data_IF_492807135197
#
_entry.id   IF_492807135197
#
_cell.length_a   1.000
_cell.length_b   1.000
_cell.length_c   1.000
_cell.angle_alpha   90.00
_cell.angle_beta   90.00
_cell.angle_gamma   90.00
#
_symmetry.space_group_name_H-M   'P 1'
#
loop_
_entity.id
_entity.type
_entity.pdbx_description
1 polymer ?
#
# COMPACT_ATOMS: atom_id res chain seq x y z
N UNK A 1 24.27 -20.04 22.29
CA UNK A 1 22.86 -19.43 22.82
C UNK A 1 23.63 -17.56 22.13
N UNK A 2 22.63 -17.68 20.71
CA UNK A 2 23.13 -15.93 20.03
C UNK A 2 22.21 -15.56 20.48
N UNK A 3 22.23 -14.62 21.14
CA UNK A 3 21.47 -13.10 21.43
C UNK A 3 20.78 -12.72 19.87
N UNK A 4 20.27 -12.98 19.50
CA UNK A 4 19.39 -11.86 18.68
C UNK A 4 19.61 -10.60 19.35
N UNK A 5 20.39 -9.43 19.32
CA UNK A 5 19.98 -7.94 19.91
C UNK A 5 18.89 -8.05 18.96
N UNK A 6 17.64 -7.98 19.59
CA UNK A 6 16.55 -6.85 19.32
C UNK A 6 16.97 -5.33 18.50
N UNK A 7 17.25 -5.57 17.53
CA UNK A 7 17.70 -3.96 16.41
C UNK A 7 16.56 -3.35 17.09
N UNK A 8 16.59 -2.01 17.89
CA UNK A 8 15.73 -1.29 18.58
C UNK A 8 14.95 -0.73 17.40
N UNK A 9 13.67 -1.22 17.29
CA UNK A 9 13.08 -1.07 16.19
C UNK A 9 12.30 0.58 16.76
N UNK A 10 13.15 1.76 15.94
CA UNK A 10 13.03 2.83 15.79
C UNK A 10 11.30 3.41 15.42
N UNK A 11 10.59 3.65 16.44
CA UNK A 11 8.88 3.14 16.68
C UNK A 11 9.15 5.01 16.31
N UNK A 12 9.65 5.52 15.24
CA UNK A 12 9.80 7.31 14.75
C UNK A 12 7.97 7.55 13.82
N UNK A 13 7.19 7.66 14.50
CA UNK A 13 5.76 7.49 13.87
C UNK A 13 5.73 8.79 12.86
N UNK A 14 5.35 8.85 11.85
CA UNK A 14 5.20 10.21 10.93
C UNK A 14 4.03 11.02 11.64
N UNK A 15 4.80 12.33 11.98
CA UNK A 15 3.20 13.19 12.40
C UNK A 15 2.16 13.78 11.33
N UNK A 16 0.99 14.36 11.51
CA UNK A 16 -0.20 14.53 10.37
C UNK A 16 0.37 15.02 9.56
N UNK A 17 1.10 15.95 9.51
CA UNK A 17 1.52 16.90 8.55
C UNK A 17 2.37 15.80 7.51
N UNK A 18 3.56 15.44 7.72
CA UNK A 18 3.94 14.25 7.04
C UNK A 18 3.22 13.20 6.05
N UNK A 19 2.13 12.68 7.02
CA UNK A 19 0.99 11.71 6.54
C UNK A 19 -0.03 12.36 5.77
N UNK A 20 -0.23 14.03 5.88
CA UNK A 20 -0.76 14.76 4.77
C UNK A 20 0.39 14.84 3.44
N UNK A 21 1.26 15.13 3.30
CA UNK A 21 2.26 14.85 2.35
C UNK A 21 2.84 14.12 1.78
N UNK A 22 2.29 12.92 1.89
CA UNK A 22 2.56 11.70 1.49
C UNK A 22 1.41 11.38 0.94
N UNK A 23 0.16 11.44 1.36
CA UNK A 23 -0.97 11.26 0.71
C UNK A 23 -1.33 11.86 -0.53
N UNK A 24 -0.95 13.32 -0.18
CA UNK A 24 -0.98 14.20 -1.56
C UNK A 24 0.34 13.92 -2.74
N UNK A 25 1.43 13.45 -2.62
CA UNK A 25 2.24 12.76 -3.07
C UNK A 25 2.03 11.71 -3.76
N UNK A 26 1.61 10.49 -3.17
CA UNK A 26 0.83 9.24 -3.47
C UNK A 26 -0.08 9.64 -4.54
N UNK A 27 -1.10 10.73 -4.14
CA UNK A 27 -2.05 10.77 -5.25
C UNK A 27 -1.85 11.29 -6.70
N UNK A 28 -0.93 12.09 -6.59
CA UNK A 28 -0.13 12.82 -7.97
C UNK A 28 0.31 11.63 -8.46
N UNK A 29 1.29 10.83 -8.09
CA UNK A 29 2.13 9.44 -8.06
C UNK A 29 1.09 8.66 -9.09
N UNK A 30 0.25 8.01 -8.56
CA UNK A 30 -0.90 7.36 -8.52
C UNK A 30 -1.62 7.63 -9.67
N UNK A 31 -1.83 8.85 -9.96
CA UNK A 31 -2.80 9.71 -11.00
C UNK A 31 -2.02 9.63 -12.40
N UNK A 32 -0.53 9.41 -12.05
CA UNK A 32 0.39 9.78 -13.24
C UNK A 32 0.52 8.35 -13.58
N UNK A 33 0.36 7.00 -12.72
CA UNK A 33 0.30 5.94 -13.21
C UNK A 33 -1.22 5.21 -14.20
N UNK A 34 -1.99 5.94 -13.82
CA UNK A 34 -3.03 5.70 -14.25
C UNK A 34 -3.06 6.24 -15.97
N UNK A 35 -2.48 7.52 -15.45
CA UNK A 35 -2.48 8.03 -17.03
C UNK A 35 -1.71 7.28 -18.23
N UNK A 36 -0.55 6.92 -17.94
CA UNK A 36 0.66 5.78 -18.35
C UNK A 36 0.27 4.64 -18.76
N UNK A 37 -0.91 3.94 -17.83
CA UNK A 37 -1.26 3.06 -18.27
C UNK A 37 -2.49 3.02 -19.10
N UNK A 38 -3.07 4.14 -19.65
CA UNK A 38 -4.53 4.48 -20.32
C UNK A 38 -3.81 4.54 -21.17
N UNK A 39 -2.95 5.43 -21.61
CA UNK A 39 -1.80 5.49 -22.70
C UNK A 39 -1.31 4.25 -23.54
N UNK A 40 -0.49 3.36 -22.55
CA UNK A 40 0.12 2.74 -23.28
C UNK A 40 -1.09 1.26 -23.34
N UNK A 41 -1.71 1.53 -23.20
CA UNK A 41 -3.24 0.37 -23.61
C UNK A 41 -3.29 0.46 -24.97
N UNK A 42 -3.72 1.96 -25.01
CA UNK A 42 -4.66 2.25 -26.05
C UNK A 42 -3.49 2.73 -27.56
N UNK A 43 -2.28 3.65 -27.32
CA UNK A 43 -1.12 3.97 -27.95
C UNK A 43 -1.98 5.21 -28.91
N UNK A 44 -3.05 5.63 -28.23
CA UNK A 44 -3.64 7.21 -29.17
C UNK A 44 -3.52 8.44 -28.81
N UNK A 45 -2.93 9.19 -30.02
CA UNK A 45 -2.48 10.17 -29.92
C UNK A 45 -3.43 11.31 -29.16
N UNK A 46 -4.06 11.01 -29.50
CA UNK A 46 -5.55 12.15 -28.55
C UNK A 46 -5.62 11.76 -27.40
N UNK A 47 -5.60 10.70 -26.56
CA UNK A 47 -5.28 10.09 -25.25
C UNK A 47 -4.07 10.64 -24.98
N UNK A 48 -3.24 10.48 -25.43
CA UNK A 48 -1.85 10.93 -25.15
C UNK A 48 -2.01 12.40 -24.57
N UNK A 49 -2.53 13.43 -25.92
CA UNK A 49 -2.68 14.74 -25.64
C UNK A 49 -3.15 15.41 -24.33
N UNK A 50 -5.22 14.62 -24.66
CA UNK A 50 -5.41 15.21 -23.08
C UNK A 50 -5.14 14.65 -21.76
N UNK A 51 -4.10 13.40 -21.66
CA UNK A 51 -3.72 13.10 -20.20
C UNK A 51 -2.28 14.02 -20.25
N UNK A 52 -1.98 14.44 -21.03
CA UNK A 52 -0.74 15.23 -21.18
C UNK A 52 -1.14 16.62 -20.62
N UNK A 53 -2.16 17.20 -21.09
CA UNK A 53 -2.69 18.63 -20.75
C UNK A 53 -3.20 18.83 -19.73
N UNK A 54 -3.93 17.33 -18.83
CA UNK A 54 -4.63 17.26 -17.56
C UNK A 54 -3.31 17.23 -16.68
N UNK A 55 -1.66 16.48 -16.97
CA UNK A 55 -0.78 16.80 -16.32
C UNK A 55 0.71 18.06 -16.58
N UNK A 56 0.04 18.59 -17.64
CA UNK A 56 0.55 20.18 -17.93
C UNK A 56 -0.07 20.92 -16.07
N UNK A 57 -1.82 20.72 -16.38
CA UNK A 57 -2.45 21.51 -15.09
C UNK A 57 -1.74 20.85 -13.79
N UNK A 58 -1.58 19.68 -13.81
CA UNK A 58 -1.42 19.43 -12.17
C UNK A 58 0.19 19.46 -11.80
N UNK A 59 1.23 19.62 -12.87
CA UNK A 59 2.26 20.00 -12.90
C UNK A 59 2.50 21.51 -12.05
N UNK A 60 1.89 22.47 -12.56
CA UNK A 60 1.50 24.12 -12.44
C UNK A 60 0.88 23.92 -10.50
N UNK A 61 0.00 22.87 -10.97
CA UNK A 61 -0.74 23.07 -9.05
C UNK A 61 0.40 22.80 -8.13
N UNK A 62 1.24 21.58 -8.64
CA UNK A 62 2.41 21.48 -7.90
C UNK A 62 3.62 21.96 -7.35
N UNK A 63 3.39 22.68 -7.94
CA UNK A 63 4.60 24.54 -8.25
C UNK A 63 3.63 24.79 -7.41
N UNK A 64 2.59 25.31 -7.60
CA UNK A 64 2.03 26.49 -6.62
C UNK A 64 1.62 25.92 -5.45
N UNK A 65 1.52 24.72 -4.99
CA UNK A 65 1.28 24.42 -3.86
C UNK A 65 2.13 23.51 -3.19
N UNK A 66 3.50 23.87 -3.68
CA UNK A 66 4.64 23.44 -3.20
C UNK A 66 5.06 22.43 -2.89
N UNK A 67 4.18 20.97 -3.70
CA UNK A 67 4.31 19.54 -3.48
C UNK A 67 5.29 18.86 -4.50
N UNK A 68 6.15 19.83 -5.30
CA UNK A 68 7.70 19.19 -5.32
C UNK A 68 8.78 18.76 -4.65
N UNK A 69 8.20 19.92 -3.23
CA UNK A 69 9.40 20.31 -2.07
C UNK A 69 9.14 18.81 -1.07
N UNK A 70 8.08 17.95 -1.09
CA UNK A 70 7.50 16.78 -0.58
C UNK A 70 7.83 15.52 -1.76
N UNK A 71 7.70 15.35 -2.42
CA UNK A 71 8.19 14.26 -3.23
C UNK A 71 9.50 13.39 -3.26
N UNK A 72 9.29 12.14 -2.65
CA UNK A 72 10.51 10.56 -2.89
C UNK A 72 11.37 11.34 -4.14
N UNK A 73 12.38 10.78 -3.52
CA UNK A 73 13.65 10.57 -4.50
C UNK A 73 13.05 9.81 -5.70
N UNK A 74 12.35 8.51 -5.67
CA UNK A 74 11.57 7.78 -6.85
C UNK A 74 10.90 8.62 -7.50
N UNK A 75 9.47 9.26 -6.81
CA UNK A 75 8.36 9.90 -7.18
C UNK A 75 8.92 11.19 -8.17
N UNK A 76 9.72 12.08 -7.85
CA UNK A 76 11.02 13.00 -8.81
C UNK A 76 11.21 12.49 -9.93
N UNK A 77 11.81 11.02 -9.87
CA UNK A 77 12.80 11.03 -11.13
C UNK A 77 11.99 10.36 -12.16
N UNK A 78 10.34 9.68 -11.70
CA UNK A 78 9.58 9.24 -12.25
C UNK A 78 8.57 10.22 -13.05
N UNK A 79 8.33 11.25 -12.19
CA UNK A 79 7.68 12.41 -12.54
C UNK A 79 7.72 13.15 -13.24
N UNK A 80 10.00 13.49 -13.28
CA UNK A 80 10.16 13.79 -14.22
C UNK A 80 10.40 13.68 -15.88
N UNK A 81 9.64 12.26 -15.59
CA UNK A 81 9.56 12.11 -17.65
C UNK A 81 8.40 12.29 -18.00
N UNK A 82 8.86 12.57 -19.58
CA UNK A 82 8.09 12.40 -19.95
C UNK A 82 6.44 11.58 -20.20
N UNK A 83 5.12 12.19 -20.52
CA UNK A 83 4.25 11.55 -20.38
C UNK A 83 3.89 9.99 -21.26
N UNK A 84 3.42 8.83 -21.33
CA UNK A 84 4.07 7.65 -22.57
C UNK A 84 5.03 7.03 -22.75
N UNK A 85 6.26 7.61 -21.41
CA UNK A 85 7.31 7.49 -21.49
C UNK A 85 7.76 5.86 -20.07
N UNK A 86 6.88 6.21 -19.44
CA UNK A 86 7.30 5.39 -17.84
C UNK A 86 6.99 3.58 -18.99
N UNK A 87 8.00 2.79 -18.18
CA UNK A 87 7.96 1.51 -18.55
C UNK A 87 7.10 0.60 -18.03
N UNK A 88 6.36 -0.54 -18.93
CA UNK A 88 5.18 -1.22 -18.46
C UNK A 88 5.77 -1.71 -17.27
N UNK A 89 6.95 -1.90 -16.40
CA UNK A 89 7.27 -2.30 -14.68
C UNK A 89 6.93 -1.07 -13.78
N UNK A 90 7.26 0.33 -14.34
CA UNK A 90 6.99 1.25 -13.15
C UNK A 90 5.84 1.72 -13.67
N UNK A 91 4.84 1.22 -14.61
CA UNK A 91 3.26 1.57 -14.46
C UNK A 91 2.94 0.34 -13.36
N UNK A 92 2.84 -0.56 -13.93
CA UNK A 92 2.28 -1.70 -12.95
C UNK A 92 2.89 -1.77 -11.26
N UNK A 93 4.23 -1.49 -10.85
CA UNK A 93 4.25 -0.91 -9.74
C UNK A 93 3.51 0.14 -9.16
N UNK A 94 3.49 1.16 -10.40
CA UNK A 94 2.43 2.27 -9.43
C UNK A 94 1.20 2.32 -9.15
N UNK A 95 0.87 1.65 -9.99
CA UNK A 95 -0.97 1.01 -9.54
C UNK A 95 -1.02 0.30 -8.53
N UNK A 96 0.29 -0.11 -7.71
CA UNK A 96 -0.06 -0.96 -6.66
C UNK A 96 -0.55 0.06 -5.32
N UNK A 97 0.46 1.15 -5.20
CA UNK A 97 -0.51 2.56 -4.73
C UNK A 97 -1.53 3.22 -4.19
N UNK A 98 -2.41 2.46 -4.92
CA UNK A 98 -3.94 2.69 -4.50
C UNK A 98 -4.30 2.47 -3.01
N UNK A 99 -3.70 1.21 -2.95
CA UNK A 99 -4.24 0.36 -1.44
C UNK A 99 -2.93 1.14 -0.20
N UNK A 100 -1.71 1.88 -0.76
CA UNK A 100 -0.89 2.96 -0.17
C UNK A 100 -2.01 4.42 0.26
N UNK A 101 -2.54 4.73 -0.92
CA UNK A 101 -3.56 5.85 -0.52
C UNK A 101 -4.62 5.75 0.41
N UNK A 102 -5.35 4.70 -0.25
CA UNK A 102 -6.29 3.94 0.18
C UNK A 102 -5.48 4.23 2.49
N UNK A 103 -4.95 3.13 2.78
CA UNK A 103 -4.59 3.26 4.34
C UNK A 103 -4.30 4.81 4.54
N UNK A 104 -3.66 5.57 3.58
CA UNK A 104 -2.98 7.02 4.17
C UNK A 104 -4.32 8.08 3.92
N UNK A 105 -4.92 7.33 3.18
CA UNK A 105 -6.56 8.05 3.63
C UNK A 105 -7.83 7.84 4.76
N UNK A 106 -7.35 6.50 4.97
CA UNK A 106 -7.67 5.87 6.49
C UNK A 106 -6.86 6.66 7.19
N UNK A 107 -5.93 6.67 7.14
CA UNK A 107 -5.32 6.99 8.62
C UNK A 107 -5.39 8.88 9.07
N UNK A 108 -5.78 9.51 7.77
CA UNK A 108 -6.05 10.45 8.16
C UNK A 108 -7.65 11.00 8.27
N UNK A 109 -8.71 9.69 8.49
CA UNK A 109 -9.45 9.62 8.31
C UNK A 109 -10.96 10.04 7.50
N UNK A 110 -10.46 10.47 6.26
CA UNK A 110 -11.14 10.60 5.13
C UNK A 110 -11.95 9.10 4.87
N UNK A 111 -11.35 7.94 4.95
CA UNK A 111 -12.28 6.58 4.91
C UNK A 111 -12.36 6.34 6.46
N UNK A 112 -13.63 5.76 6.53
CA UNK A 112 -14.25 5.33 7.83
C UNK A 112 -13.79 4.01 8.74
N UNK A 113 -13.48 3.12 7.22
CA UNK A 113 -13.42 1.60 7.37
C UNK A 113 -12.40 1.42 6.03
N UNK A 114 -11.08 0.47 6.69
CA UNK A 114 -10.19 -0.56 5.47
C UNK A 114 -11.26 -1.81 4.84
N UNK A 115 -11.21 -1.36 3.97
CA UNK A 115 -12.15 -2.63 3.18
C UNK A 115 -11.25 -3.97 3.56
N UNK A 116 -12.13 -5.06 3.39
CA UNK A 116 -11.54 -6.56 3.31
C UNK A 116 -10.29 -6.37 2.75
N UNK A 117 -9.44 -7.44 3.30
CA UNK A 117 -8.14 -8.16 2.18
C UNK A 117 -8.57 -8.83 1.00
N UNK A 118 -9.86 -9.47 1.21
CA UNK A 118 -10.12 -10.27 -0.16
C UNK A 118 -10.31 -9.19 -1.39
N UNK A 119 -11.15 -7.89 -1.11
CA UNK A 119 -11.41 -7.18 -2.15
C UNK A 119 -10.21 -5.80 -1.89
N UNK A 120 -9.99 -5.16 -1.62
CA UNK A 120 -8.59 -3.94 -2.09
C UNK A 120 -9.78 -2.41 -1.70
N UNK A 121 -8.74 -1.35 -1.41
CA UNK A 121 -9.40 -0.12 -1.76
C UNK A 121 -10.14 -0.08 -3.51
N UNK A 122 -11.63 0.57 -3.65
CA UNK A 122 -11.96 0.59 -4.95
C UNK A 122 -11.38 1.82 -5.45
N UNK A 123 -10.93 2.46 -6.68
CA UNK A 123 -11.12 3.59 -7.15
C UNK A 123 -11.75 4.91 -6.99
N UNK A 124 -13.01 4.32 -6.97
CA UNK A 124 -14.21 5.56 -6.87
C UNK A 124 -14.27 5.62 -5.46
N UNK A 125 -13.64 5.28 -4.37
CA UNK A 125 -14.03 5.41 -3.02
C UNK A 125 -12.67 6.38 -2.52
N UNK A 126 -11.37 6.31 -3.63
CA UNK A 126 -10.22 7.01 -3.19
C UNK A 126 -10.25 8.25 -4.24
N UNK A 127 -10.34 8.28 -5.07
CA UNK A 127 -10.26 9.08 -6.04
C UNK A 127 -10.78 10.87 -5.93
N UNK A 128 -12.04 10.81 -5.07
CA UNK A 128 -12.80 11.94 -4.54
C UNK A 128 -12.18 12.47 -3.90
N UNK A 129 -11.14 11.55 -2.93
CA UNK A 129 -11.19 12.15 -1.76
C UNK A 129 -9.64 13.20 -1.94
N UNK A 130 -8.61 12.69 -3.05
CA UNK A 130 -7.48 13.23 -3.00
C UNK A 130 -7.81 15.19 -3.45
N UNK A 131 -6.77 15.90 -3.05
CA UNK A 131 -6.97 17.15 -3.10
C UNK A 131 -6.26 17.43 -4.51
N UNK A 132 -6.16 16.89 -5.32
CA UNK A 132 -4.74 17.16 -6.98
C UNK A 132 -5.76 18.08 -7.61
N UNK A 133 -5.03 19.47 -7.96
CA UNK A 133 -6.36 20.02 -8.95
C UNK A 133 -7.20 21.20 -7.62
N UNK A 134 -7.40 20.90 -6.60
CA UNK A 134 -8.30 21.15 -5.34
C UNK A 134 -7.06 21.88 -4.15
N UNK A 135 -7.97 22.86 -3.39
CA UNK A 135 -7.05 23.42 -1.89
C UNK A 135 -6.22 22.16 -1.74
N UNK A 136 -4.66 22.91 -1.21
CA UNK A 136 -4.46 22.25 -0.47
C UNK A 136 -4.98 22.51 1.31
N UNK A 137 -4.82 23.65 1.14
CA UNK A 137 -5.56 23.78 2.83
C UNK A 137 -6.77 23.26 2.60
N UNK A 138 -7.24 23.29 2.36
CA UNK A 138 -8.67 23.09 2.71
C UNK A 138 -8.51 21.30 3.03
N UNK A 139 -7.83 20.34 2.10
CA UNK A 139 -7.69 18.99 2.67
C UNK A 139 -6.81 19.11 3.76
N UNK A 140 -5.22 19.81 4.45
CA UNK A 140 -4.78 20.01 5.25
C UNK A 140 -5.24 20.43 6.59
N UNK A 141 -6.74 20.95 6.26
CA UNK A 141 -7.61 21.69 7.88
C UNK A 141 -8.79 20.36 7.71
N UNK A 142 -8.95 19.33 6.77
CA UNK A 142 -9.99 18.36 6.91
C UNK A 142 -9.69 17.15 7.68
N UNK A 143 -8.25 16.96 7.36
CA UNK A 143 -7.59 15.91 7.99
C UNK A 143 -7.11 15.31 9.19
N UNK A 144 -7.45 14.75 9.86
CA UNK A 144 -7.23 14.30 11.62
C UNK A 144 -6.65 12.75 11.23
N UNK A 145 -5.10 12.60 11.30
CA UNK A 145 -4.31 11.70 11.91
C UNK A 145 -5.30 11.05 13.07
N UNK A 146 -5.21 9.52 12.81
CA UNK A 146 -6.18 8.84 13.59
C UNK A 146 -5.16 8.20 15.05
N UNK A 147 -5.15 8.27 16.08
CA UNK A 147 -4.08 7.68 17.39
C UNK A 147 -3.85 6.75 17.01
N UNK A 148 -2.45 6.85 17.44
CA UNK A 148 -1.42 5.41 17.17
C UNK A 148 -1.93 3.98 17.53
N UNK A 149 -2.91 3.87 19.08
CA UNK A 149 -3.36 2.80 19.45
C UNK A 149 -4.35 2.34 17.88
N UNK A 150 -4.93 2.86 17.26
CA UNK A 150 -5.68 2.40 16.08
C UNK A 150 -5.10 2.07 14.95
N UNK A 151 -3.52 2.71 14.50
CA UNK A 151 -3.00 2.83 13.99
C UNK A 151 -2.27 0.93 13.79
N UNK A 152 -1.31 0.84 15.43
CA UNK A 152 -0.83 -0.09 15.80
C UNK A 152 -1.93 -1.11 15.29
N UNK A 153 -3.29 -1.30 15.56
CA UNK A 153 -3.83 -2.02 16.08
C UNK A 153 -4.81 -2.80 14.68
N UNK A 154 -4.40 -1.78 13.05
CA UNK A 154 -4.62 -2.49 11.93
C UNK A 154 -3.19 -2.77 11.73
N UNK A 155 -2.11 -2.05 11.99
CA UNK A 155 -0.47 -2.54 11.76
C UNK A 155 -0.50 -4.59 12.40
N UNK A 156 -1.09 -4.56 13.43
CA UNK A 156 -0.34 -6.11 13.99
C UNK A 156 -1.79 -6.94 13.45
N UNK A 157 -3.15 -6.50 12.89
CA UNK A 157 -3.68 -7.02 11.68
C UNK A 157 -2.92 -7.60 10.29
N UNK A 158 -2.65 -6.65 9.93
CA UNK A 158 -1.83 -6.20 8.66
C UNK A 158 -0.29 -7.44 8.49
N UNK A 159 -0.03 -7.28 9.48
CA UNK A 159 1.20 -8.60 10.23
C UNK A 159 0.74 -9.58 9.56
N UNK A 160 -0.85 -10.53 10.44
CA UNK A 160 -0.65 -11.78 10.38
C UNK A 160 -0.98 -12.03 9.07
N UNK A 161 -2.12 -11.56 8.19
CA UNK A 161 -1.96 -11.08 6.62
C UNK A 161 -0.54 -11.45 6.11
N UNK A 162 0.29 -10.73 6.27
CA UNK A 162 1.79 -10.54 5.54
C UNK A 162 2.48 -11.74 5.93
N UNK A 163 2.00 -12.24 7.23
CA UNK A 163 3.37 -13.87 7.63
C UNK A 163 2.23 -14.71 6.68
N UNK A 164 1.21 -14.68 6.88
CA UNK A 164 0.58 -15.85 5.50
C UNK A 164 0.96 -15.85 4.43
N UNK A 165 0.88 -14.48 3.71
CA UNK A 165 1.61 -14.67 2.18
C UNK A 165 3.13 -15.42 2.60
N UNK A 166 3.69 -14.45 3.23
CA UNK A 166 5.16 -14.61 3.50
C UNK A 166 5.33 -16.66 3.73
N UNK A 167 5.28 -16.89 4.40
CA UNK A 167 4.70 -18.49 5.00
C UNK A 167 4.55 -19.18 3.35
N UNK A 168 3.53 -18.81 2.92
CA UNK A 168 3.30 -19.22 1.19
C UNK A 168 4.15 -19.24 0.48
N UNK A 169 5.27 -17.99 0.16
CA UNK A 169 5.82 -18.00 -0.94
C UNK A 169 7.01 -18.69 -0.32
N UNK A 170 7.74 -18.56 1.01
CA UNK A 170 8.68 -19.50 1.59
C UNK A 170 8.76 -20.75 1.28
N UNK A 171 7.26 -21.40 1.01
CA UNK A 171 6.72 -22.68 0.90
C UNK A 171 7.34 -23.13 -1.11
N UNK A 172 6.16 -21.74 -1.68
CA UNK A 172 6.77 -22.38 -3.34
C UNK A 172 8.24 -21.63 -3.51
N UNK A 173 9.31 -21.11 -2.46
CA UNK A 173 10.77 -20.95 -2.75
C UNK A 173 11.37 -21.91 -2.20
N UNK A 174 10.53 -23.38 -1.93
CA UNK A 174 11.08 -24.31 -1.10
C UNK A 174 11.99 -24.20 -0.29
N UNK A 175 11.66 -22.65 0.81
CA UNK A 175 12.82 -22.45 1.80
C UNK A 175 12.62 -23.81 2.87
N UNK A 176 13.68 -24.20 3.64
CA UNK A 176 13.76 -25.03 5.04
C UNK A 176 13.82 -24.73 6.52
N UNK A 177 12.42 -24.97 6.42
CA UNK A 177 12.45 -24.43 7.89
C UNK A 177 13.58 -25.34 8.81
N UNK A 178 13.87 -25.05 10.08
CA UNK A 178 14.42 -26.02 11.18
C UNK A 178 13.72 -26.84 11.31
N UNK A 179 14.94 -28.06 11.69
CA UNK A 179 14.28 -29.61 12.32
C UNK A 179 13.20 -29.57 13.44
N UNK A 180 12.50 -30.10 13.12
CA UNK A 180 11.12 -30.27 14.26
C UNK A 180 10.16 -28.95 13.92
N UNK A 181 10.12 -27.84 13.02
CA UNK A 181 9.37 -26.80 12.24
C UNK A 181 8.42 -27.33 11.30
N UNK A 182 7.27 -27.46 10.91
CA UNK A 182 6.28 -27.26 10.11
C UNK A 182 5.51 -26.04 9.40
N UNK A 183 5.60 -25.98 8.49
CA UNK A 183 4.49 -24.52 7.12
C UNK A 183 3.09 -24.76 7.91
N UNK A 184 3.17 -26.21 7.99
CA UNK A 184 1.62 -27.01 8.43
C UNK A 184 1.02 -26.08 9.90
N UNK A 185 1.83 -26.14 10.94
CA UNK A 185 1.62 -25.97 11.88
C UNK A 185 2.05 -24.35 12.31
N UNK A 186 3.15 -24.05 11.44
CA UNK A 186 2.82 -22.45 11.53
C UNK A 186 1.57 -21.67 10.97
N UNK A 187 1.36 -22.13 9.74
CA UNK A 187 -0.13 -21.50 9.96
C UNK A 187 -1.72 -21.74 10.23
N UNK A 188 -1.38 -23.13 10.73
CA UNK A 188 -2.47 -23.30 12.05
C UNK A 188 -2.25 -22.04 12.98
N UNK A 189 -1.32 -22.10 13.90
CA UNK A 189 -1.18 -21.19 14.96
C UNK A 189 -1.39 -19.56 14.19
N UNK A 190 -0.58 -19.14 13.21
CA UNK A 190 -0.82 -17.70 12.68
C UNK A 190 -2.65 -17.62 12.45
N UNK A 191 -3.15 -18.58 11.99
CA UNK A 191 -4.69 -18.58 11.39
C UNK A 191 -5.69 -18.54 12.78
N UNK A 192 -5.42 -19.69 13.64
CA UNK A 192 -6.01 -19.74 14.74
C UNK A 192 -5.41 -17.95 15.69
N UNK A 193 -4.70 -17.53 15.88
CA UNK A 193 -4.26 -16.21 15.97
C UNK A 193 -4.98 -14.78 15.29
N UNK A 194 -4.92 -15.15 14.25
CA UNK A 194 -5.73 -14.31 13.32
C UNK A 194 -7.48 -14.63 13.21
N UNK A 195 -7.95 -15.47 14.12
CA UNK A 195 -9.16 -15.94 14.20
C UNK A 195 -9.53 -14.80 15.24
N UNK A 196 -8.56 -14.97 16.37
CA UNK A 196 -8.90 -14.36 17.85
C UNK A 196 -8.88 -12.48 17.77
N UNK A 197 -8.22 -12.74 16.99
CA UNK A 197 -7.66 -10.87 16.80
C UNK A 197 -8.84 -10.31 15.53
N UNK A 198 -9.37 -11.13 15.49
CA UNK A 198 -10.90 -10.41 14.41
C UNK A 198 -10.05 -10.07 12.80
N UNK A 199 -8.72 -10.17 12.71
CA UNK A 199 -8.39 -10.05 11.01
C UNK A 199 -9.22 -10.94 10.23
N UNK A 200 -9.53 -12.22 10.62
CA UNK A 200 -10.23 -13.12 9.46
C UNK A 200 -11.68 -13.44 10.26
N UNK A 201 -12.72 -13.51 9.77
CA UNK A 201 -13.82 -13.59 10.35
C UNK A 201 -14.32 -15.23 10.41
N UNK A 202 -13.58 -16.06 9.61
CA UNK A 202 -13.67 -17.62 10.16
C UNK A 202 -12.05 -18.15 9.70
N UNK A 203 -11.93 -19.82 10.00
CA UNK A 203 -11.49 -20.32 9.28
C UNK A 203 -11.55 -21.33 8.31
N UNK A 204 -10.29 -21.64 6.95
CA UNK A 204 -11.70 -22.15 6.08
C UNK A 204 -10.15 -23.33 5.52
N UNK A 205 -10.30 -24.35 5.87
CA UNK A 205 -9.55 -25.41 5.87
C UNK A 205 -8.27 -25.38 6.71
N UNK A 206 -8.16 -24.82 7.58
CA UNK A 206 -7.11 -24.87 8.55
C UNK A 206 -6.19 -23.37 7.98
N UNK A 207 -6.53 -22.13 7.08
CA UNK A 207 -6.44 -20.92 6.22
C UNK A 207 -7.04 -19.97 6.21
N UNK A 208 -6.72 -18.98 5.77
CA UNK A 208 -7.19 -17.45 6.03
C UNK A 208 -8.17 -17.44 4.68
N UNK A 209 -9.75 -17.16 5.06
CA UNK A 209 -9.98 -17.16 3.60
C UNK A 209 -10.48 -15.85 2.34
N UNK A 210 -10.35 -16.20 1.48
CA UNK A 210 -10.22 -15.20 0.62
C UNK A 210 -11.29 -15.91 -0.74
N UNK A 211 -12.73 -14.83 -0.31
CA UNK A 211 -13.75 -15.35 -1.48
C UNK A 211 -14.02 -17.00 -1.48
N UNK A 212 -14.06 -17.17 -0.31
CA UNK A 212 -14.81 -18.43 0.09
C UNK A 212 -14.20 -19.98 -0.41
N UNK A 213 -12.77 -19.26 -0.33
CA UNK A 213 -11.47 -20.29 -0.92
C UNK A 213 -10.54 -20.17 -0.05
N UNK A 214 -9.45 -21.30 0.79
CA UNK A 214 -8.08 -20.87 2.12
C UNK A 214 -7.46 -20.40 0.28
N UNK A 215 -6.66 -19.52 1.22
CA UNK A 215 -5.34 -18.67 1.03
C UNK A 215 -4.23 -19.60 0.00
N UNK A 216 -4.02 -20.57 0.59
CA UNK A 216 -3.84 -21.72 0.10
C UNK A 216 -3.71 -21.98 -1.56
N UNK A 217 -4.87 -21.84 -1.79
CA UNK A 217 -6.19 -21.81 -2.91
C UNK A 217 -6.00 -21.30 -3.92
N UNK A 218 -4.88 -19.88 -3.68
CA UNK A 218 -4.81 -19.12 -4.87
C UNK A 218 -4.20 -19.05 -5.60
N UNK A 219 -4.38 -18.97 -6.92
CA UNK A 219 -3.66 -18.87 -7.96
C UNK A 219 -3.70 -17.98 -9.00
N UNK A 220 -2.32 -17.66 -9.48
CA UNK A 220 -2.06 -16.94 -10.99
C UNK A 220 -2.63 -15.32 -10.40
N UNK A 221 -3.23 -14.85 -11.28
CA UNK A 221 -4.20 -13.41 -11.39
C UNK A 221 -4.77 -12.90 -9.84
N UNK A 222 -4.93 -13.92 -8.66
CA UNK A 222 -5.93 -13.82 -7.47
C UNK A 222 -4.88 -14.09 -6.36
N UNK A 223 -3.26 -14.87 -6.74
CA UNK A 223 -2.45 -14.50 -5.80
C UNK A 223 -2.01 -13.33 -5.78
N UNK A 224 -1.54 -12.90 -7.35
CA UNK A 224 -1.01 -11.84 -7.36
C UNK A 224 -1.73 -10.38 -7.00
N UNK A 225 -2.85 -10.30 -6.91
CA UNK A 225 -3.63 -9.11 -6.37
C UNK A 225 -4.01 -9.10 -5.31
N UNK A 226 -4.06 -10.37 -4.68
CA UNK A 226 -4.02 -10.81 -3.03
C UNK A 226 -2.86 -10.07 -2.25
N UNK A 227 -1.40 -11.26 -3.09
CA UNK A 227 -0.08 -9.97 -2.56
C UNK A 227 -0.08 -9.03 -2.53
N UNK A 228 -0.59 -8.20 -3.69
CA UNK A 228 0.02 -7.09 -3.34
C UNK A 228 -1.15 -5.74 -2.22
N UNK A 229 -2.40 -6.15 -2.37
CA UNK A 229 -3.13 -5.93 -1.14
C UNK A 229 -2.07 -6.24 0.24
N UNK A 230 -2.26 -7.30 0.50
CA UNK A 230 -1.46 -7.44 2.05
C UNK A 230 0.16 -6.91 2.01
N UNK A 231 0.73 -6.97 1.08
CA UNK A 231 2.20 -5.82 1.08
C UNK A 231 2.23 -4.40 0.73
N UNK A 232 1.42 -4.17 0.32
CA UNK A 232 1.08 -2.37 0.52
C UNK A 232 0.60 -2.10 1.80
N UNK A 233 -0.47 -2.63 2.20
CA UNK A 233 -0.97 -1.89 3.30
C UNK A 233 -0.49 -2.31 4.66
N UNK A 234 0.94 -3.79 4.84
CA UNK A 234 1.34 -4.14 5.54
C UNK A 234 2.81 -3.01 5.70
N UNK A 235 3.58 -2.90 4.40
CA UNK A 235 4.63 -1.54 4.40
C UNK A 235 4.18 -0.14 4.96
N UNK A 236 2.51 0.19 4.07
CA UNK A 236 2.38 1.49 4.62
C UNK A 236 1.48 1.52 6.28
N UNK A 237 1.36 0.37 6.76
CA UNK A 237 0.98 0.50 7.87
C UNK A 237 2.42 0.60 9.45
N UNK A 238 3.08 -0.46 9.11
CA UNK A 238 4.43 0.20 9.58
C UNK A 238 5.25 1.12 9.48
N UNK A 239 5.04 1.79 7.85
CA UNK A 239 5.91 2.89 8.50
C UNK A 239 4.54 4.12 9.33
N UNK A 240 3.46 4.21 9.05
CA UNK A 240 2.68 4.93 10.14
C UNK A 240 2.74 4.82 11.42
N UNK A 241 3.17 3.22 11.37
CA UNK A 241 3.52 2.78 13.08
C UNK A 241 5.13 2.98 13.66
N UNK A 242 6.00 3.68 12.27
CA UNK A 242 7.75 4.03 12.57
C UNK A 242 8.33 3.03 12.39
N UNK A 243 7.98 2.14 11.75
CA UNK A 243 8.87 0.92 11.47
C UNK A 243 10.25 1.08 10.79
N UNK A 244 9.75 2.29 9.26
CA UNK A 244 11.02 2.76 8.60
C UNK A 244 10.91 4.05 8.95
N UNK A 245 12.58 4.43 8.64
CA UNK A 245 13.33 5.69 8.96
C UNK A 245 12.56 6.57 7.55
N UNK A 246 12.11 6.55 6.63
CA UNK A 246 11.70 7.22 5.07
C UNK A 246 10.22 6.48 4.92
N UNK A 247 9.51 6.80 3.61
CA UNK A 247 8.67 6.23 2.54
C UNK A 247 9.26 5.68 1.99
N UNK A 248 10.71 5.84 1.40
CA UNK A 248 11.15 4.88 0.58
C UNK A 248 12.36 4.17 0.43
N UNK A 249 12.58 3.72 2.08
CA UNK A 249 12.85 2.80 2.78
C UNK A 249 12.18 1.50 2.76
N UNK A 250 10.70 1.74 2.75
CA UNK A 250 9.68 0.53 2.62
C UNK A 250 10.04 -0.27 2.00
N UNK A 251 10.41 -1.93 2.87
CA UNK A 251 10.96 -2.97 1.90
C UNK A 251 10.04 -4.14 2.99
N UNK A 252 9.94 -5.12 2.23
CA UNK A 252 9.93 -6.64 2.73
C UNK A 252 11.32 -6.54 3.31
N UNK A 253 11.55 -7.01 4.54
CA UNK A 253 12.05 -7.67 5.31
C UNK A 253 12.41 -9.39 5.71
#
# INVERSE_FOLDING_TARGET
MVKMEEEDILLNPPDEKTVINRAISVAVFFLRAQAEAIYSSSKDEEILKIEKNFFDEVEDWMEDENIINILSTREKLLLGKEIGKWEEMEIFLSLSYLEDLGILLWALSFIDKIPPYEEGFKLNDVIDLIPVLKSREEFENRAKLRNYKELMKEREIAELWYFRWKLGRMMKENYKLEEGKSYDEAIKILTEKALSLGAIKEILENDFPIKGRPFSHLEKEDYIYISNIIIERYLTLNWLCGYYKSWDERKEF
#
